data_IF_922170927049
#
_entry.id   IF_922170927049
#
_cell.length_a   1.000
_cell.length_b   1.000
_cell.length_c   1.000
_cell.angle_alpha   90.00
_cell.angle_beta   90.00
_cell.angle_gamma   90.00
#
_symmetry.space_group_name_H-M   'P 1'
#
loop_
_entity.id
_entity.type
_entity.pdbx_description
1 polymer ?
#
# COMPACT_ATOMS: atom_id res chain seq x y z
N UNK A 1 12.22 -1.45 -8.22
CA UNK A 1 10.68 -1.02 -7.98
C UNK A 1 10.15 -2.38 -8.03
N UNK A 2 10.86 -3.73 -8.37
CA UNK A 2 9.94 -4.81 -8.39
C UNK A 2 10.56 -5.48 -6.37
N UNK A 3 11.42 -5.34 -5.95
CA UNK A 3 11.07 -5.41 -4.18
C UNK A 3 10.51 -4.61 -3.62
N UNK A 4 10.22 -3.39 -3.71
CA UNK A 4 9.39 -2.66 -2.77
C UNK A 4 7.96 -3.37 -3.60
N UNK A 5 7.71 -3.40 -4.83
CA UNK A 5 6.45 -3.91 -5.00
C UNK A 5 6.16 -5.48 -4.36
N UNK A 6 6.97 -5.98 -4.23
CA UNK A 6 6.85 -7.59 -3.40
C UNK A 6 6.77 -7.20 -1.67
N UNK A 7 7.49 -6.23 -1.41
CA UNK A 7 7.67 -6.13 0.09
C UNK A 7 5.94 -5.20 0.35
N UNK A 8 5.39 -4.65 -0.31
CA UNK A 8 4.45 -3.79 0.17
C UNK A 8 3.02 -4.96 -0.07
N UNK A 9 3.13 -5.64 -1.56
CA UNK A 9 1.66 -6.76 -1.43
C UNK A 9 2.26 -7.17 -0.53
N UNK A 10 3.42 -8.33 -0.10
CA UNK A 10 3.37 -9.42 1.33
C UNK A 10 2.64 -8.79 2.29
N UNK A 11 3.05 -6.89 2.87
CA UNK A 11 2.73 -6.42 4.10
C UNK A 11 1.37 -6.31 4.08
N UNK A 12 0.46 -6.08 2.98
CA UNK A 12 -0.86 -5.34 2.53
C UNK A 12 -1.90 -6.62 2.58
N UNK A 13 -1.01 -7.92 2.37
CA UNK A 13 -1.61 -9.41 3.03
C UNK A 13 -1.61 -9.54 3.87
N UNK A 14 -0.59 -9.52 5.03
CA UNK A 14 -0.39 -9.96 6.53
C UNK A 14 -0.98 -8.83 6.96
N UNK A 15 -1.81 -7.50 6.63
CA UNK A 15 -2.08 -6.54 7.30
C UNK A 15 -3.41 -6.95 6.99
N UNK A 16 -4.29 -7.07 5.84
CA UNK A 16 -5.57 -7.84 5.45
C UNK A 16 -6.14 -8.74 6.25
N UNK A 17 -5.21 -9.69 6.94
CA UNK A 17 -4.96 -10.71 7.34
C UNK A 17 -5.57 -10.56 8.87
N UNK A 18 -4.40 -9.46 9.27
CA UNK A 18 -4.79 -9.24 10.98
C UNK A 18 -5.84 -8.31 11.00
N UNK A 19 -6.52 -7.25 10.29
CA UNK A 19 -7.64 -6.80 10.28
C UNK A 19 -8.81 -8.03 10.33
N UNK A 20 -9.24 -8.49 9.16
CA UNK A 20 -9.98 -9.82 9.02
C UNK A 20 -10.32 -10.81 10.46
N UNK A 21 -9.09 -11.13 11.13
CA UNK A 21 -8.81 -11.95 12.17
C UNK A 21 -9.52 -11.26 13.56
N UNK A 22 -9.08 -9.92 13.61
CA UNK A 22 -9.97 -9.06 14.80
C UNK A 22 -11.02 -9.32 14.47
N UNK A 23 -11.83 -9.09 13.13
CA UNK A 23 -13.00 -8.26 13.05
C UNK A 23 -13.93 -9.97 13.12
N UNK A 24 -13.18 -11.16 13.11
CA UNK A 24 -13.84 -12.72 12.94
C UNK A 24 -14.04 -13.28 14.06
N UNK A 25 -13.07 -13.31 14.89
CA UNK A 25 -12.51 -13.77 16.46
C UNK A 25 -13.23 -12.91 17.03
N UNK A 26 -13.51 -11.82 17.35
CA UNK A 26 -13.66 -10.75 18.03
C UNK A 26 -12.64 -11.02 19.40
N UNK A 27 -11.29 -11.16 19.19
CA UNK A 27 -10.64 -11.03 20.92
C UNK A 27 -10.75 -9.70 21.82
N UNK A 28 -9.88 -10.02 22.59
CA UNK A 28 -9.89 -8.94 23.73
C UNK A 28 -9.88 -7.61 22.97
N UNK A 29 -10.57 -6.45 23.30
CA UNK A 29 -10.89 -4.91 22.93
C UNK A 29 -9.32 -4.68 23.01
N UNK A 30 -8.70 -4.81 23.36
CA UNK A 30 -7.17 -4.05 23.91
C UNK A 30 -6.12 -5.05 22.74
N UNK A 31 -6.42 -6.23 22.21
CA UNK A 31 -6.08 -6.69 20.63
C UNK A 31 -6.41 -6.10 19.62
N UNK A 32 -7.89 -6.00 19.53
CA UNK A 32 -8.70 -5.52 18.31
C UNK A 32 -8.00 -3.54 18.29
N UNK A 33 -7.55 -2.75 19.28
CA UNK A 33 -7.02 -1.63 19.44
C UNK A 33 -5.84 -1.52 18.59
N UNK A 34 -5.05 -2.97 19.76
CA UNK A 34 -3.21 -2.97 19.11
C UNK A 34 -3.69 -3.14 16.97
N UNK A 35 -4.06 -4.56 17.00
CA UNK A 35 -4.53 -4.34 15.46
C UNK A 35 -4.85 -3.38 14.55
N UNK A 36 -5.62 -2.52 15.45
CA UNK A 36 -6.31 -1.46 14.31
C UNK A 36 -5.12 -0.53 14.27
N UNK A 37 -4.83 0.21 15.13
CA UNK A 37 -3.66 1.18 15.61
C UNK A 37 -2.31 0.60 14.29
N UNK A 38 -2.25 -0.23 14.20
CA UNK A 38 -0.62 -1.11 13.52
C UNK A 38 -1.23 -1.30 11.84
N UNK A 39 -2.05 -2.02 12.13
CA UNK A 39 -2.06 -2.71 10.54
C UNK A 39 -2.95 -1.86 9.80
N UNK A 40 -4.43 -0.82 10.06
CA UNK A 40 -4.45 -0.39 9.27
C UNK A 40 -3.73 0.66 8.38
N UNK A 41 -3.09 1.50 9.55
CA UNK A 41 -1.71 2.38 8.47
C UNK A 41 -0.85 1.23 7.97
N UNK A 42 -0.49 0.40 8.07
CA UNK A 42 -0.25 -0.58 7.46
C UNK A 42 -0.48 -0.40 5.85
N UNK A 43 -1.47 -1.31 6.07
CA UNK A 43 -2.82 -1.06 5.10
C UNK A 43 -2.86 -0.28 4.32
N UNK A 44 -2.88 0.99 4.55
CA UNK A 44 -3.52 2.01 3.39
C UNK A 44 -1.98 2.58 2.70
N UNK A 45 -0.76 2.18 3.94
CA UNK A 45 0.22 2.43 3.23
C UNK A 45 0.77 1.54 1.77
N UNK A 46 0.88 0.26 2.24
CA UNK A 46 1.08 -0.89 1.43
C UNK A 46 0.18 -0.71 0.20
N UNK A 47 -1.03 -0.15 0.06
CA UNK A 47 -2.02 -0.10 -1.03
C UNK A 47 -1.49 1.38 -1.80
N UNK A 48 -1.28 2.37 -0.97
CA UNK A 48 -0.46 3.54 -1.35
C UNK A 48 0.47 3.00 -2.24
N UNK A 49 1.64 2.48 -1.61
CA UNK A 49 3.03 2.52 -2.57
C UNK A 49 2.37 1.69 -3.79
N UNK A 50 1.79 0.12 -3.54
CA UNK A 50 1.49 -0.18 -5.24
C UNK A 50 0.70 0.11 -6.06
N UNK A 51 -0.27 1.64 -5.74
CA UNK A 51 -1.22 2.15 -6.76
C UNK A 51 -0.25 3.38 -7.23
N UNK A 52 0.79 4.03 -6.29
CA UNK A 52 1.95 4.92 -6.94
C UNK A 52 3.33 4.28 -7.51
N UNK A 53 3.51 2.78 -7.49
CA UNK A 53 4.43 2.21 -8.48
C UNK A 53 3.59 2.03 -10.18
N UNK A 54 2.42 2.32 -9.96
CA UNK A 54 2.36 2.39 -11.37
C UNK A 54 2.52 3.73 -11.95
N UNK A 55 3.34 4.28 -12.85
CA UNK A 55 3.24 5.04 -14.17
C UNK A 55 2.15 4.90 -14.63
N UNK A 56 0.96 6.04 -14.86
CA UNK A 56 0.48 6.17 -15.57
C UNK A 56 0.43 5.88 -16.84
N UNK A 57 0.25 4.66 -17.75
CA UNK A 57 0.14 4.97 -19.75
C UNK A 57 0.46 6.14 -20.06
N UNK A 58 -0.21 7.12 -19.43
CA UNK A 58 -0.56 9.05 -20.19
C UNK A 58 0.96 9.83 -20.00
N UNK A 59 1.35 9.47 -18.29
CA UNK A 59 2.44 10.33 -18.21
C UNK A 59 3.77 9.83 -18.61
N UNK A 60 3.84 8.52 -19.27
CA UNK A 60 4.88 7.70 -19.82
C UNK A 60 5.30 8.93 -21.02
N UNK A 61 3.74 8.71 -22.14
CA UNK A 61 4.23 9.78 -23.02
C UNK A 61 4.36 11.27 -23.44
N UNK A 62 3.75 12.07 -22.42
CA UNK A 62 4.39 12.86 -21.97
C UNK A 62 5.58 13.40 -21.30
N UNK A 63 6.52 12.32 -20.60
CA UNK A 63 7.53 12.48 -19.91
C UNK A 63 8.47 12.10 -21.46
N UNK A 64 8.22 11.51 -23.11
CA UNK A 64 8.60 11.47 -24.09
C UNK A 64 8.79 12.45 -24.76
N UNK A 65 7.49 13.35 -24.69
CA UNK A 65 7.59 14.26 -25.82
C UNK A 65 7.59 15.71 -25.11
N UNK A 66 7.84 15.77 -23.71
CA UNK A 66 7.80 17.42 -23.45
C UNK A 66 9.50 17.41 -23.44
N UNK A 67 10.25 18.28 -25.06
CA UNK A 67 11.63 18.29 -24.53
C UNK A 67 12.08 18.87 -23.43
N UNK A 68 13.35 18.37 -22.53
CA UNK A 68 13.65 19.61 -21.55
C UNK A 68 14.17 20.70 -21.73
N UNK A 69 13.45 21.60 -22.13
CA UNK A 69 13.68 23.50 -22.82
C UNK A 69 13.37 23.62 -20.99
N UNK A 70 14.22 23.73 -19.75
CA UNK A 70 14.31 24.51 -18.98
C UNK A 70 14.70 25.94 -19.55
N UNK A 71 13.98 26.64 -19.35
CA UNK A 71 13.91 27.96 -20.05
C UNK A 71 14.67 28.92 -18.74
#
# INVERSE_FOLDING_TARGET
MNKLKTVSSILLIISTIAILYALIFNPADWIVYAVAIVFIPFFILSLGLLTMAKPKKDEKEERIQEPFIGY
#
